data_IF_348679239118
#
_entry.id   IF_348679239118
#
_cell.length_a   1.000
_cell.length_b   1.000
_cell.length_c   1.000
_cell.angle_alpha   90.00
_cell.angle_beta   90.00
_cell.angle_gamma   90.00
#
_symmetry.space_group_name_H-M   'P 1'
#
loop_
_entity.id
_entity.type
_entity.pdbx_description
1 polymer ?
#
# COMPACT_ATOMS: atom_id res chain seq x y z
N UNK A 1 16.41 24.06 5.39
CA UNK A 1 16.05 22.86 6.23
C UNK A 1 15.96 21.78 5.07
N UNK A 2 17.34 20.78 4.83
CA UNK A 2 16.85 20.18 3.87
C UNK A 2 15.95 18.81 4.00
N UNK A 3 15.27 18.16 3.42
CA UNK A 3 14.15 17.20 3.73
C UNK A 3 14.86 15.76 3.38
N UNK A 4 15.13 14.78 4.29
CA UNK A 4 15.54 13.73 4.43
C UNK A 4 14.31 13.11 4.27
N UNK A 5 13.99 12.65 2.42
CA UNK A 5 13.19 11.79 2.05
C UNK A 5 13.51 10.81 1.69
N UNK A 6 13.35 9.33 2.49
CA UNK A 6 13.06 7.70 2.36
C UNK A 6 12.34 7.35 1.23
N UNK A 7 12.14 6.34 0.39
CA UNK A 7 11.43 4.89 -0.23
C UNK A 7 12.15 4.18 -0.01
N UNK A 8 10.77 3.29 0.81
CA UNK A 8 11.05 1.82 1.09
C UNK A 8 10.12 1.18 0.00
N UNK A 9 10.42 -0.17 -0.27
CA UNK A 9 9.71 -1.07 -0.71
C UNK A 9 9.02 -2.37 -0.99
N UNK A 10 8.20 -3.10 -1.11
CA UNK A 10 8.04 -3.75 -0.42
C UNK A 10 6.27 -4.47 -0.93
N UNK A 11 5.99 -5.77 -0.83
CA UNK A 11 5.21 -6.50 -1.76
C UNK A 11 4.23 -7.71 -1.01
N UNK A 12 3.05 -7.54 -1.18
CA UNK A 12 2.19 -8.19 -0.14
C UNK A 12 1.57 -9.15 -1.14
N UNK A 13 1.56 -10.56 -1.22
CA UNK A 13 0.51 -11.27 -1.75
C UNK A 13 -0.75 -11.37 -1.43
N UNK A 14 -2.07 -10.91 -2.04
CA UNK A 14 -3.42 -11.22 -1.46
C UNK A 14 -3.79 -12.33 -1.80
N UNK A 15 -3.64 -13.25 -3.40
CA UNK A 15 -4.03 -14.82 -3.71
C UNK A 15 -2.92 -14.99 -4.27
N UNK A 16 -3.01 -16.31 -4.97
CA UNK A 16 -2.24 -16.78 -5.77
C UNK A 16 -1.94 -15.91 -6.65
N UNK A 17 -2.63 -15.36 -7.69
CA UNK A 17 -2.34 -14.07 -8.59
C UNK A 17 -2.81 -12.98 -8.22
N UNK A 18 -2.86 -12.62 -7.24
CA UNK A 18 -2.76 -10.93 -7.38
C UNK A 18 -2.06 -10.35 -6.14
N UNK A 19 -1.46 -9.36 -6.21
CA UNK A 19 -0.23 -8.84 -4.90
C UNK A 19 -0.76 -7.03 -5.34
N UNK A 20 -0.23 -6.80 -4.59
CA UNK A 20 0.05 -5.11 -3.85
C UNK A 20 1.73 -4.96 -4.14
N UNK A 21 2.53 -3.90 -4.89
CA UNK A 21 3.58 -3.44 -4.38
C UNK A 21 3.78 -2.33 -3.67
N UNK A 22 4.42 -1.95 -2.99
CA UNK A 22 4.24 -0.93 -1.96
C UNK A 22 5.37 0.01 -2.41
N UNK A 23 5.12 1.33 -2.04
CA UNK A 23 6.20 2.31 -1.92
C UNK A 23 6.36 3.11 -0.87
N UNK A 24 6.63 3.34 0.37
CA UNK A 24 6.73 4.08 1.52
C UNK A 24 7.56 5.19 1.60
N UNK A 25 7.00 6.66 1.41
CA UNK A 25 7.19 7.68 1.68
C UNK A 25 7.65 7.77 2.87
N UNK A 26 8.75 8.45 3.68
CA UNK A 26 9.40 8.60 4.60
C UNK A 26 9.78 10.09 4.53
N UNK A 27 9.24 11.15 5.16
CA UNK A 27 10.10 12.65 5.32
C UNK A 27 10.93 12.62 6.66
N UNK A 28 11.63 12.95 7.27
CA UNK A 28 12.41 13.51 8.49
C UNK A 28 11.60 12.45 9.51
N UNK A 29 12.38 11.13 8.97
CA UNK A 29 11.75 9.53 10.24
C UNK A 29 10.46 9.25 10.16
N UNK A 30 9.71 10.29 9.39
CA UNK A 30 8.35 9.90 9.15
C UNK A 30 7.64 9.52 8.36
N UNK A 31 6.62 8.33 8.42
CA UNK A 31 6.34 8.13 6.79
C UNK A 31 4.93 9.21 6.76
N UNK A 32 4.94 9.34 5.73
CA UNK A 32 4.11 10.12 5.05
C UNK A 32 2.90 9.65 3.99
N UNK A 33 3.26 8.91 3.33
CA UNK A 33 2.36 7.90 2.84
C UNK A 33 2.58 6.23 1.99
N UNK A 34 1.98 5.53 2.41
CA UNK A 34 2.01 4.33 2.01
C UNK A 34 1.03 4.27 0.36
N UNK A 35 1.99 4.35 -0.42
CA UNK A 35 1.32 4.28 -1.69
C UNK A 35 1.54 2.56 -2.24
N UNK A 36 0.66 1.70 -2.92
CA UNK A 36 0.38 0.87 -3.46
C UNK A 36 -0.18 0.31 -4.92
N UNK A 37 0.99 -0.09 -5.51
CA UNK A 37 0.30 -0.67 -7.41
C UNK A 37 -0.02 -2.20 -7.15
N UNK A 38 -1.42 -2.57 -7.42
CA UNK A 38 -2.22 -3.68 -7.31
C UNK A 38 -1.88 -4.44 -8.89
N UNK A 39 -1.42 -5.15 -8.38
CA UNK A 39 -1.27 -6.63 -10.14
C UNK A 39 -1.48 -7.76 -10.05
N UNK A 40 -1.55 -8.28 -11.23
CA UNK A 40 -1.95 -9.72 -10.99
C UNK A 40 -1.19 -9.73 -12.76
N UNK A 41 -0.49 -10.64 -12.44
CA UNK A 41 0.68 -11.51 -13.73
C UNK A 41 1.56 -9.95 -14.32
N UNK A 42 1.88 -9.00 -13.57
CA UNK A 42 2.71 -8.49 -14.10
C UNK A 42 1.88 -7.09 -14.16
N UNK A 43 0.13 -7.02 -14.71
CA UNK A 43 -0.46 -6.04 -15.66
C UNK A 43 -1.07 -5.51 -14.30
N UNK A 44 -1.22 -3.91 -14.38
CA UNK A 44 -1.73 -3.08 -13.33
C UNK A 44 -3.38 -3.38 -13.44
N UNK A 45 -4.20 -3.45 -11.95
CA UNK A 45 -5.30 -3.60 -11.81
C UNK A 45 -5.69 -2.51 -10.93
N UNK A 46 -5.14 -1.84 -10.34
CA UNK A 46 -5.64 -0.20 -9.72
C UNK A 46 -4.40 0.19 -8.78
N UNK A 47 -4.64 0.93 -7.56
CA UNK A 47 -3.33 1.51 -7.10
C UNK A 47 -4.24 1.87 -5.30
N UNK A 48 -3.56 2.07 -4.41
CA UNK A 48 -4.04 2.42 -3.04
C UNK A 48 -3.51 3.56 -2.86
N UNK A 49 -3.50 4.16 -2.26
CA UNK A 49 -2.46 5.43 -0.97
C UNK A 49 -3.44 5.71 0.02
N UNK A 50 -2.20 5.16 1.07
CA UNK A 50 -2.72 5.23 2.69
C UNK A 50 -2.04 6.79 3.16
N UNK A 51 -2.94 7.38 4.41
CA UNK A 51 -1.86 8.91 4.19
C UNK A 51 -1.90 8.15 6.27
N UNK A 52 -1.46 8.97 7.09
CA UNK A 52 -1.21 9.15 8.71
C UNK A 52 -2.88 9.46 9.31
N UNK A 53 -3.30 9.93 8.51
CA UNK A 53 -4.63 10.44 9.29
C UNK A 53 -5.88 9.21 8.61
N UNK A 54 -5.23 8.13 8.09
CA UNK A 54 -5.97 7.23 7.60
C UNK A 54 -6.66 7.86 6.52
N UNK A 55 -6.85 8.44 5.43
CA UNK A 55 -7.18 8.91 4.50
C UNK A 55 -6.82 7.87 3.44
N UNK A 56 -7.74 7.26 2.94
CA UNK A 56 -7.40 6.06 2.05
C UNK A 56 -7.94 7.06 0.48
N UNK A 57 -7.10 6.79 -0.59
CA UNK A 57 -7.60 6.70 -1.80
C UNK A 57 -7.22 5.40 -2.38
N UNK A 58 -8.33 4.29 -2.98
CA UNK A 58 -8.34 3.42 -3.37
C UNK A 58 -9.36 3.55 -4.57
N UNK A 59 -8.60 2.71 -5.77
CA UNK A 59 -8.69 2.47 -7.45
C UNK A 59 -8.54 1.43 -7.73
N UNK A 60 -9.29 0.71 -8.07
CA UNK A 60 -9.14 -1.01 -9.30
C UNK A 60 -10.09 -0.59 -10.51
N UNK A 61 -9.39 -1.02 -11.12
CA UNK A 61 -9.81 -1.33 -12.64
C UNK A 61 -11.24 -2.62 -12.50
N UNK A 62 -11.78 -3.01 -13.56
CA UNK A 62 -12.67 -3.98 -13.73
C UNK A 62 -12.19 -5.97 -13.68
N UNK A 63 -10.81 -5.83 -13.80
CA UNK A 63 -10.13 -7.45 -13.49
C UNK A 63 -10.13 -7.60 -12.21
N UNK A 64 -10.96 -6.72 -11.21
CA UNK A 64 -11.21 -7.68 -9.90
C UNK A 64 -12.54 -8.41 -10.00
N UNK A 65 -12.74 -9.07 -8.89
CA UNK A 65 -13.92 -9.64 -8.37
C UNK A 65 -14.27 -8.51 -7.45
N UNK A 66 -15.41 -8.29 -6.69
CA UNK A 66 -16.03 -7.79 -5.40
C UNK A 66 -14.90 -8.39 -4.13
N UNK A 67 -14.56 -10.01 -3.88
CA UNK A 67 -14.04 -10.59 -3.31
C UNK A 67 -12.52 -9.79 -3.29
N UNK A 68 -12.27 -9.97 -4.13
CA UNK A 68 -10.62 -9.86 -4.69
C UNK A 68 -10.48 -8.11 -4.07
N UNK A 69 -11.49 -7.37 -4.53
CA UNK A 69 -11.64 -5.59 -4.15
C UNK A 69 -11.50 -5.52 -2.45
N UNK A 70 -12.18 -6.37 -1.78
CA UNK A 70 -12.03 -6.47 -0.56
C UNK A 70 -10.99 -7.07 0.15
N UNK A 71 -10.44 -7.65 -0.68
CA UNK A 71 -9.13 -8.37 0.08
C UNK A 71 -8.17 -7.72 0.11
N UNK A 72 -7.49 -7.15 -1.01
CA UNK A 72 -6.79 -6.19 -1.34
C UNK A 72 -6.97 -5.19 -0.49
N UNK A 73 -8.20 -4.29 -0.76
CA UNK A 73 -8.45 -3.26 0.49
C UNK A 73 -7.89 -3.34 2.36
N UNK A 74 -8.49 -4.74 2.75
CA UNK A 74 -7.77 -5.18 3.72
C UNK A 74 -6.43 -5.56 4.41
N UNK A 75 -5.59 -6.00 3.38
CA UNK A 75 -4.63 -6.38 2.73
C UNK A 75 -3.93 -4.77 2.95
N UNK A 76 -4.12 -4.05 1.97
CA UNK A 76 -3.54 -2.65 2.26
C UNK A 76 -3.72 -1.97 3.62
N UNK A 77 -4.52 -2.04 3.64
CA UNK A 77 -4.69 -1.41 5.29
C UNK A 77 -4.00 -1.93 6.59
N UNK A 78 -4.07 -3.43 6.74
CA UNK A 78 -3.36 -4.29 8.13
C UNK A 78 -1.68 -3.98 7.58
N UNK A 79 -1.25 -4.16 6.32
CA UNK A 79 0.36 -3.75 5.99
C UNK A 79 0.65 -2.32 6.24
N UNK A 80 -0.69 -1.02 6.37
CA UNK A 80 -0.35 0.14 6.00
C UNK A 80 0.04 0.31 8.01
N UNK A 81 -0.85 0.05 8.37
CA UNK A 81 -0.82 -0.05 10.27
C UNK A 81 0.40 -0.46 10.66
N UNK A 82 0.74 -1.34 10.18
CA UNK A 82 1.96 -2.20 10.67
C UNK A 82 3.63 -1.15 10.33
N UNK A 83 3.08 -0.54 9.34
CA UNK A 83 3.94 1.27 8.83
C UNK A 83 3.86 2.20 9.57
N UNK A 84 3.04 2.37 9.82
CA UNK A 84 2.19 3.94 10.66
C UNK A 84 2.32 3.59 11.97
N UNK A 85 2.43 2.45 12.70
CA UNK A 85 2.59 1.89 13.91
C UNK A 85 4.11 1.46 13.98
N UNK A 86 4.85 2.11 15.12
CA UNK A 86 6.34 2.39 15.16
C UNK A 86 6.11 0.74 15.72
N UNK A 87 7.25 -0.44 15.49
CA UNK A 87 7.03 -1.36 16.53
C UNK A 87 7.91 -1.31 17.26
N UNK A 88 7.19 -1.45 18.26
CA UNK A 88 8.18 -1.33 20.10
C UNK A 88 9.08 -2.05 19.63
N UNK A 89 10.16 -1.63 20.14
CA UNK A 89 11.92 -2.13 20.00
C UNK A 89 12.23 -3.15 21.50
#
# INVERSE_FOLDING_TARGET
>A
MEIKSVNKQGTSKVSATVSIRYSVLEENGKTTEVNGTIERDGGHLGSVSIYPDGKTVFYCESGLSWAEKKSVFNTALNDAEKVFTPQES
#
